data_IF_247321471228
#
_entry.id   IF_247321471228
#
_cell.length_a   1.000
_cell.length_b   1.000
_cell.length_c   1.000
_cell.angle_alpha   90.00
_cell.angle_beta   90.00
_cell.angle_gamma   90.00
#
_symmetry.space_group_name_H-M   'P 1'
#
loop_
_entity.id
_entity.type
_entity.pdbx_description
1 polymer ?
#
# COMPACT_ATOMS: atom_id res chain seq x y z
N UNK A 1 -0.32 56.90 16.76
CA UNK A 1 0.72 55.96 16.94
C UNK A 1 0.10 54.51 15.93
N UNK A 2 0.57 54.93 14.47
CA UNK A 2 -0.06 53.19 13.44
C UNK A 2 0.76 52.29 13.96
N UNK A 3 0.52 51.28 14.84
CA UNK A 3 0.83 49.42 14.76
C UNK A 3 0.45 49.81 13.13
N UNK A 4 1.60 49.21 12.22
CA UNK A 4 1.02 48.40 11.37
C UNK A 4 1.65 47.78 11.45
N UNK A 5 0.41 46.64 11.32
CA UNK A 5 0.43 45.47 11.99
C UNK A 5 0.81 44.45 10.30
N UNK A 6 2.29 44.20 9.88
CA UNK A 6 3.03 43.84 9.48
C UNK A 6 2.68 42.63 8.42
N UNK A 7 3.27 42.44 7.78
CA UNK A 7 3.34 41.22 6.75
C UNK A 7 3.07 39.63 7.40
N UNK A 8 3.58 39.80 8.57
CA UNK A 8 3.21 38.97 9.85
C UNK A 8 3.06 37.49 9.54
N UNK A 9 1.37 37.75 9.43
CA UNK A 9 0.20 36.98 8.94
C UNK A 9 0.22 36.14 7.32
N UNK A 10 0.84 36.74 6.71
CA UNK A 10 0.50 36.36 5.40
C UNK A 10 2.07 35.36 4.90
N UNK A 11 2.80 35.62 6.23
CA UNK A 11 4.35 35.01 5.93
C UNK A 11 3.83 33.97 7.09
N UNK A 12 3.21 33.83 7.94
CA UNK A 12 2.73 32.56 8.88
C UNK A 12 1.99 31.66 7.98
N UNK A 13 0.77 32.10 7.70
CA UNK A 13 -0.40 31.57 6.59
C UNK A 13 0.84 30.77 5.13
N UNK A 14 1.16 31.41 4.97
CA UNK A 14 2.50 30.77 3.54
C UNK A 14 3.66 29.41 4.30
N UNK A 15 3.65 29.55 5.58
CA UNK A 15 4.80 28.60 6.26
C UNK A 15 3.79 27.72 6.67
N UNK A 16 2.91 27.40 6.59
CA UNK A 16 1.30 26.60 7.48
C UNK A 16 1.56 25.63 5.57
N UNK A 17 1.14 26.37 4.97
CA UNK A 17 0.66 25.83 3.20
C UNK A 17 2.13 24.98 2.84
N UNK A 18 2.96 25.73 2.75
CA UNK A 18 4.18 25.07 1.80
C UNK A 18 4.42 23.92 3.07
N UNK A 19 4.47 23.97 4.56
CA UNK A 19 4.57 22.45 5.39
C UNK A 19 3.72 21.53 4.91
N UNK A 20 2.02 21.88 4.50
CA UNK A 20 1.56 20.86 4.21
C UNK A 20 1.58 20.34 3.04
N UNK A 21 2.26 21.15 1.76
CA UNK A 21 2.78 20.44 1.00
C UNK A 21 4.04 19.58 0.61
N UNK A 22 4.74 20.31 1.93
CA UNK A 22 5.92 19.42 1.97
C UNK A 22 5.64 18.23 2.39
N UNK A 23 5.16 18.13 3.12
CA UNK A 23 4.32 16.87 4.43
C UNK A 23 3.62 15.70 3.21
N UNK A 24 2.95 16.49 2.93
CA UNK A 24 2.18 15.53 1.30
C UNK A 24 3.71 14.84 0.58
N UNK A 25 4.13 15.97 -0.03
CA UNK A 25 5.31 15.32 -0.86
C UNK A 25 5.65 14.10 -0.38
N UNK A 26 5.95 14.61 1.35
CA UNK A 26 7.21 13.47 1.70
C UNK A 26 6.50 12.22 1.96
N UNK A 27 4.83 12.03 2.24
CA UNK A 27 4.21 10.86 2.64
C UNK A 27 4.30 10.24 0.51
N UNK A 28 4.16 11.13 -0.33
CA UNK A 28 4.25 10.43 -1.23
C UNK A 28 5.57 9.79 -1.52
N UNK A 29 6.68 10.57 -1.28
CA UNK A 29 7.98 10.23 -1.80
C UNK A 29 7.89 8.35 -1.07
N UNK A 30 7.91 8.58 0.86
CA UNK A 30 7.93 7.18 1.42
C UNK A 30 6.97 6.52 0.50
N UNK A 31 5.96 6.67 0.54
CA UNK A 31 4.99 5.36 -0.40
C UNK A 31 5.68 4.92 -1.16
N UNK A 32 6.22 5.51 -2.88
CA UNK A 32 7.32 5.41 -3.61
C UNK A 32 8.28 4.79 -3.20
N UNK A 33 9.17 5.23 -2.44
CA UNK A 33 10.71 4.49 -1.97
C UNK A 33 10.79 3.41 -0.95
N UNK A 34 9.64 3.34 0.10
CA UNK A 34 9.78 2.30 1.01
C UNK A 34 8.35 1.55 1.00
N UNK A 35 7.52 1.67 0.02
CA UNK A 35 6.28 0.88 0.05
C UNK A 35 6.57 -0.76 -0.07
N UNK A 36 6.00 -1.27 1.17
CA UNK A 36 6.70 -2.77 1.13
C UNK A 36 4.93 -3.14 1.96
N UNK A 37 5.08 -4.47 1.22
CA UNK A 37 3.49 -4.99 1.14
C UNK A 37 3.87 -6.13 2.62
N UNK A 38 3.70 -6.03 3.35
CA UNK A 38 3.65 -7.16 4.22
C UNK A 38 2.21 -8.11 4.30
N UNK A 39 2.50 -9.30 4.15
CA UNK A 39 1.60 -10.87 3.86
C UNK A 39 2.04 -11.26 4.93
N UNK A 40 1.10 -11.45 6.19
CA UNK A 40 1.47 -12.51 7.24
C UNK A 40 0.65 -13.23 7.31
N UNK A 41 1.11 -14.85 7.21
CA UNK A 41 0.58 -16.00 6.73
C UNK A 41 0.07 -16.77 8.69
N UNK A 42 -0.97 -16.75 8.88
CA UNK A 42 -1.32 -17.34 10.56
C UNK A 42 -1.64 -18.15 10.29
N UNK A 43 -2.00 -19.14 11.43
CA UNK A 43 -2.72 -20.64 11.51
C UNK A 43 -4.08 -20.30 10.89
N UNK A 44 -4.72 -19.25 11.61
CA UNK A 44 -6.82 -18.86 11.27
C UNK A 44 -6.74 -18.07 10.13
N UNK A 45 -5.76 -16.90 9.79
CA UNK A 45 -5.96 -15.79 9.32
C UNK A 45 -4.90 -15.53 8.61
N UNK A 46 -4.93 -14.68 7.12
CA UNK A 46 -3.80 -13.54 6.35
C UNK A 46 -4.42 -12.68 6.27
N UNK A 47 -3.31 -11.75 7.23
CA UNK A 47 -3.02 -10.56 7.27
C UNK A 47 -2.16 -9.81 6.47
N UNK A 48 -2.91 -8.52 5.56
CA UNK A 48 -2.26 -7.82 4.80
C UNK A 48 -1.91 -6.57 5.13
N UNK A 49 -0.93 -5.87 5.48
CA UNK A 49 -0.37 -4.45 5.82
C UNK A 49 0.69 -4.02 4.79
N UNK A 50 0.20 -2.78 4.15
CA UNK A 50 1.11 -2.03 3.19
C UNK A 50 2.24 -1.34 4.65
N UNK A 51 3.35 -1.50 4.62
CA UNK A 51 4.64 -0.56 5.67
C UNK A 51 5.25 0.24 4.65
N UNK A 52 4.76 1.64 4.93
CA UNK A 52 5.75 2.44 4.36
C UNK A 52 6.44 3.07 5.41
N UNK A 53 7.16 2.25 6.72
CA UNK A 53 7.81 2.70 7.89
C UNK A 53 7.43 3.61 8.36
N UNK A 54 7.34 4.73 8.13
CA UNK A 54 6.55 5.92 9.32
C UNK A 54 4.96 6.32 9.18
N UNK A 55 4.64 5.66 7.81
CA UNK A 55 2.98 5.26 7.53
C UNK A 55 2.52 4.07 7.52
N UNK A 56 1.37 3.46 8.30
CA UNK A 56 1.26 2.23 8.50
C UNK A 56 -0.07 1.84 7.68
N UNK A 57 -0.55 1.61 6.37
CA UNK A 57 -2.01 1.97 5.83
C UNK A 57 -2.71 0.51 7.05
N UNK A 58 -4.22 0.68 7.02
CA UNK A 58 -5.21 -0.11 7.92
C UNK A 58 -4.59 -1.65 7.43
N UNK A 59 -4.30 -2.62 8.33
CA UNK A 59 -4.05 -4.06 8.58
C UNK A 59 -5.35 -4.46 7.91
N UNK A 60 -5.60 -4.56 6.94
CA UNK A 60 -6.72 -6.20 6.79
C UNK A 60 -6.67 -7.53 7.03
N UNK A 61 -7.11 -8.03 7.76
CA UNK A 61 -7.25 -9.51 7.88
C UNK A 61 -8.13 -10.05 7.34
N UNK A 62 -8.09 -11.55 6.56
CA UNK A 62 -9.03 -12.27 5.79
C UNK A 62 -8.62 -13.58 6.57
N UNK A 63 -10.06 -14.33 6.99
CA UNK A 63 -9.99 -16.10 7.16
C UNK A 63 -9.17 -16.84 6.31
N UNK A 64 -8.23 -18.02 7.12
CA UNK A 64 -7.53 -18.98 6.01
C UNK A 64 -8.79 -19.90 5.58
N UNK A 65 -10.05 -19.86 6.11
CA UNK A 65 -11.02 -20.85 5.63
C UNK A 65 -11.73 -20.27 4.43
N UNK A 66 -11.56 -21.61 3.03
CA UNK A 66 -11.97 -21.50 1.50
C UNK A 66 -11.18 -20.54 0.78
N UNK A 67 -9.57 -20.19 0.62
CA UNK A 67 -9.29 -18.95 0.75
C UNK A 67 -8.59 -19.47 -1.23
N UNK A 68 -9.02 -18.43 -1.80
CA UNK A 68 -8.34 -18.64 -3.29
C UNK A 68 -7.48 -17.66 -3.46
N UNK A 69 -6.33 -18.24 -4.40
CA UNK A 69 -5.46 -17.14 -4.30
C UNK A 69 -5.02 -16.71 -5.94
N UNK A 70 -4.97 -15.86 -6.44
CA UNK A 70 -4.94 -15.73 -8.04
C UNK A 70 -4.33 -14.72 -8.59
N UNK A 71 -3.18 -15.23 -9.62
CA UNK A 71 -2.49 -14.07 -9.82
C UNK A 71 -3.19 -13.50 -11.18
N UNK A 72 -2.79 -11.88 -11.16
CA UNK A 72 -3.43 -11.15 -12.19
C UNK A 72 -2.34 -10.38 -12.85
N UNK A 73 -2.18 -10.67 -14.11
CA UNK A 73 -1.13 -9.79 -15.12
C UNK A 73 -2.25 -8.04 -15.03
N UNK A 74 -0.93 -6.86 -14.82
CA UNK A 74 -1.57 -6.05 -14.65
C UNK A 74 -1.79 -5.12 -15.49
N UNK A 75 -2.38 -4.40 -16.00
CA UNK A 75 -2.80 -3.54 -17.30
C UNK A 75 -1.42 -3.09 -18.29
N UNK A 76 -0.64 -3.23 -17.97
CA UNK A 76 0.64 -2.62 -18.47
C UNK A 76 1.46 -4.34 -19.24
N UNK A 77 0.82 -4.66 -20.21
CA UNK A 77 1.40 -5.64 -21.04
C UNK A 77 2.93 -5.82 -20.91
N UNK A 78 3.81 -4.58 -21.21
CA UNK A 78 4.73 -4.62 -21.74
C UNK A 78 6.27 -4.76 -20.27
N UNK A 79 5.26 -4.95 -18.97
CA UNK A 79 6.31 -5.07 -17.98
C UNK A 79 6.07 -6.51 -17.07
N UNK A 80 5.22 -7.66 -18.16
CA UNK A 80 4.68 -8.95 -17.63
C UNK A 80 4.80 -8.76 -16.08
N UNK A 81 4.27 -7.53 -15.92
CA UNK A 81 4.04 -7.83 -14.25
C UNK A 81 2.54 -7.87 -13.62
N UNK A 82 2.70 -9.12 -12.63
CA UNK A 82 1.44 -9.49 -12.01
C UNK A 82 0.96 -8.59 -10.01
N UNK A 83 -0.42 -9.01 -10.15
CA UNK A 83 -0.52 -8.77 -8.73
C UNK A 83 -0.91 -9.93 -8.05
N UNK A 84 -1.20 -10.14 -6.83
CA UNK A 84 -1.78 -11.54 -6.11
C UNK A 84 -2.88 -11.15 -5.71
N UNK A 85 -4.26 -11.79 -5.56
CA UNK A 85 -5.22 -11.81 -5.04
C UNK A 85 -5.70 -11.94 -4.10
N UNK A 86 -6.11 -12.12 -3.07
CA UNK A 86 -6.98 -13.68 -2.19
C UNK A 86 -7.87 -13.26 -1.95
N UNK A 87 -8.97 -13.95 -2.24
CA UNK A 87 -10.71 -13.80 -1.94
C UNK A 87 -10.61 -15.28 -1.13
N UNK A 88 -11.76 -14.58 -0.22
CA UNK A 88 -12.88 -15.75 0.27
C UNK A 88 -14.40 -14.88 0.24
N UNK A 89 -15.13 -15.90 0.35
CA UNK A 89 -16.66 -16.00 0.51
C UNK A 89 -16.90 -14.21 0.64
N UNK A 90 -16.66 -13.61 1.39
CA UNK A 90 -17.29 -12.65 1.21
C UNK A 90 -16.01 -11.24 1.60
N UNK A 91 -14.61 -11.71 1.60
CA UNK A 91 -13.61 -10.72 1.84
C UNK A 91 -12.45 -10.93 0.63
N UNK A 92 -11.87 -9.79 0.24
CA UNK A 92 -11.07 -9.67 -0.88
C UNK A 92 -9.65 -8.88 -0.67
N UNK A 93 -8.21 -9.46 -0.58
CA UNK A 93 -7.53 -8.82 -0.23
C UNK A 93 -6.36 -8.66 -1.70
N UNK A 94 -6.90 -7.77 -2.37
CA UNK A 94 -5.83 -6.90 -3.12
C UNK A 94 -4.33 -6.26 -2.90
N UNK A 95 -2.94 -7.04 -3.61
CA UNK A 95 -2.19 -7.12 -3.69
C UNK A 95 -1.67 -5.95 -4.34
N UNK A 96 -1.24 -4.58 -4.39
CA UNK A 96 -0.14 -3.88 -5.17
C UNK A 96 1.67 -3.85 -5.65
N UNK A 97 1.68 -4.93 -5.15
CA UNK A 97 3.10 -5.41 -5.63
C UNK A 97 2.65 -6.02 -6.66
N UNK A 98 3.95 -4.96 -8.23
CA UNK A 98 4.04 -5.44 -8.96
C UNK A 98 5.43 -6.45 -9.48
N UNK A 99 5.41 -7.44 -9.50
CA UNK A 99 6.36 -8.82 -9.57
C UNK A 99 6.16 -9.59 -10.68
N UNK A 100 6.91 -9.85 -11.49
CA UNK A 100 7.42 -10.96 -12.74
C UNK A 100 5.42 -11.48 -12.52
N UNK A 101 4.99 -11.89 -13.39
CA UNK A 101 3.94 -12.66 -13.31
C UNK A 101 4.67 -14.14 -13.34
N UNK A 102 5.36 -14.73 -14.29
CA UNK A 102 6.21 -15.99 -14.16
C UNK A 102 6.26 -16.24 -12.45
N UNK A 103 6.87 -15.71 -11.59
CA UNK A 103 7.15 -15.33 -10.15
C UNK A 103 5.63 -15.15 -9.46
N UNK A 104 4.43 -14.71 -9.88
CA UNK A 104 3.56 -14.53 -9.11
C UNK A 104 3.10 -15.75 -9.32
N UNK A 105 2.83 -16.11 -10.59
CA UNK A 105 1.91 -17.34 -10.73
C UNK A 105 2.91 -18.63 -9.38
N UNK A 106 4.18 -18.92 -9.69
CA UNK A 106 4.78 -19.71 -9.22
C UNK A 106 4.34 -19.55 -7.32
N UNK A 107 4.22 -18.17 -7.27
CA UNK A 107 3.95 -17.93 -5.72
C UNK A 107 2.43 -18.14 -5.35
N UNK A 108 1.43 -17.75 -6.24
CA UNK A 108 -0.06 -18.25 -5.96
C UNK A 108 -0.58 -19.75 -6.02
N UNK A 109 0.39 -20.67 -6.99
CA UNK A 109 0.36 -22.38 -6.81
C UNK A 109 1.01 -22.70 -5.19
N UNK A 110 2.35 -22.23 -5.15
CA UNK A 110 3.01 -22.16 -3.60
C UNK A 110 2.16 -22.10 -2.24
N UNK A 111 0.96 -21.29 -2.40
CA UNK A 111 0.15 -20.76 -1.18
C UNK A 111 -1.12 -21.83 -1.13
N UNK A 112 -1.43 -21.85 -2.60
CA UNK A 112 -2.37 -22.75 -3.12
C UNK A 112 -2.52 -24.46 -2.68
N UNK A 113 -1.48 -24.88 -2.46
CA UNK A 113 -0.84 -25.94 -2.16
C UNK A 113 -0.94 -26.42 -0.48
N UNK A 114 -0.47 -25.05 0.20
CA UNK A 114 -0.09 -24.98 1.92
C UNK A 114 -1.30 -25.16 2.41
N UNK A 115 -2.98 -24.20 1.71
CA UNK A 115 -3.55 -24.16 2.70
C UNK A 115 -4.54 -24.93 1.31
#
# INVERSE_FOLDING_TARGET
MSERKGPHFGIFLSFIFFWGIGFYMLRIILWNTFGREVLTFEDDKISYEADYRYFRDGKTSISTKDIEVVAVPTIDESAKLGILIFTNENQHIDTVLRVPFDKMTELAAEVNNRY
#
